data_IF_619967410812
#
_entry.id   IF_619967410812
#
_cell.length_a   1.000
_cell.length_b   1.000
_cell.length_c   1.000
_cell.angle_alpha   90.00
_cell.angle_beta   90.00
_cell.angle_gamma   90.00
#
_symmetry.space_group_name_H-M   'P 1'
#
loop_
_entity.id
_entity.type
_entity.pdbx_description
1 polymer ?
#
# COMPACT_ATOMS: atom_id res chain seq x y z
N UNK A 1 -20.58 16.21 7.56
CA UNK A 1 -21.23 15.06 8.58
C UNK A 1 -20.93 13.74 8.23
N UNK A 2 -21.41 13.57 6.74
CA UNK A 2 -21.83 12.46 6.21
C UNK A 2 -19.99 11.89 5.64
N UNK A 3 -19.28 13.01 5.28
CA UNK A 3 -17.88 13.12 4.61
C UNK A 3 -16.95 11.72 5.87
N UNK A 4 -17.19 11.85 6.51
CA UNK A 4 -16.08 11.67 7.99
C UNK A 4 -16.30 10.14 7.62
N UNK A 5 -17.96 9.39 7.75
CA UNK A 5 -17.91 8.33 7.62
C UNK A 5 -17.89 8.00 5.94
N UNK A 6 -18.12 8.10 5.13
CA UNK A 6 -17.77 7.72 3.90
C UNK A 6 -16.25 7.68 3.67
N UNK A 7 -15.06 8.28 4.58
CA UNK A 7 -14.22 8.42 4.36
C UNK A 7 -13.19 6.93 4.80
N UNK A 8 -13.53 7.06 6.42
CA UNK A 8 -13.34 5.83 6.78
C UNK A 8 -13.66 4.27 6.30
N UNK A 9 -15.29 4.25 6.00
CA UNK A 9 -15.23 3.27 5.03
C UNK A 9 -14.62 3.01 3.62
N UNK A 10 -14.13 4.47 2.70
CA UNK A 10 -13.13 4.03 1.83
C UNK A 10 -11.82 3.41 2.15
N UNK A 11 -11.28 4.28 3.14
CA UNK A 11 -10.39 3.95 3.42
C UNK A 11 -9.86 2.22 3.76
N UNK A 12 -10.91 1.75 4.38
CA UNK A 12 -10.81 0.20 5.47
C UNK A 12 -11.58 -0.42 4.22
N UNK A 13 -12.30 0.25 3.24
CA UNK A 13 -12.73 -1.32 2.00
C UNK A 13 -11.49 -1.00 0.74
N UNK A 14 -10.33 -0.13 0.83
CA UNK A 14 -9.48 -0.40 0.33
C UNK A 14 -8.57 -1.36 1.25
N UNK A 15 -7.91 -1.32 2.19
CA UNK A 15 -7.49 -1.91 3.05
C UNK A 15 -7.73 -3.27 2.87
N UNK A 16 -8.75 -3.43 3.04
CA UNK A 16 -9.49 -5.06 3.15
C UNK A 16 -9.43 -5.38 1.55
N UNK A 17 -9.59 -5.04 0.31
CA UNK A 17 -9.82 -5.31 -0.92
C UNK A 17 -8.32 -6.02 -0.94
N UNK A 18 -7.10 -5.24 -0.16
CA UNK A 18 -5.64 -4.96 -0.41
C UNK A 18 -5.21 -6.25 0.02
N UNK A 19 -5.95 -6.77 1.06
CA UNK A 19 -5.56 -7.81 2.18
C UNK A 19 -5.94 -8.95 1.67
N UNK A 20 -7.37 -8.88 1.17
CA UNK A 20 -8.00 -9.97 0.29
C UNK A 20 -7.02 -10.26 -0.78
N UNK A 21 -6.55 -9.79 -1.85
CA UNK A 21 -5.76 -9.55 -2.59
C UNK A 21 -4.39 -10.47 -2.52
N UNK A 22 -3.93 -9.87 -1.59
CA UNK A 22 -2.52 -10.88 -1.17
C UNK A 22 -2.58 -11.72 -1.11
N UNK A 23 -3.63 -12.05 0.03
CA UNK A 23 -4.21 -13.59 0.54
C UNK A 23 -4.53 -14.29 -0.60
N UNK A 24 -5.16 -14.17 -1.44
CA UNK A 24 -5.53 -14.85 -2.90
C UNK A 24 -4.17 -15.57 -3.39
N UNK A 25 -2.74 -14.49 -3.65
CA UNK A 25 -1.35 -14.55 -4.12
C UNK A 25 -1.03 -15.65 -3.26
N UNK A 26 -1.52 -15.39 -2.08
CA UNK A 26 -0.58 -16.34 -1.29
C UNK A 26 -0.68 -17.89 -1.03
N UNK A 27 -2.52 -18.03 -0.97
CA UNK A 27 -2.68 -19.25 -1.45
C UNK A 27 -2.57 -19.89 -2.30
N UNK A 28 -2.72 -19.04 -3.49
CA UNK A 28 -2.00 -19.77 -4.76
C UNK A 28 -0.59 -20.22 -4.71
N UNK A 29 0.56 -19.41 -4.27
CA UNK A 29 1.67 -19.80 -4.06
C UNK A 29 1.91 -20.95 -3.27
N UNK A 30 1.53 -20.86 -1.93
CA UNK A 30 1.27 -22.46 -1.22
C UNK A 30 0.16 -23.33 -1.59
N UNK A 31 -0.68 -23.02 -2.37
CA UNK A 31 -1.40 -24.52 -2.76
C UNK A 31 -1.77 -24.55 -3.52
N UNK A 32 -0.98 -23.80 -4.85
CA UNK A 32 -0.99 -23.75 -6.35
C UNK A 32 -0.49 -24.94 -6.94
N UNK A 33 -1.52 -25.92 -7.62
CA UNK A 33 -0.40 -27.38 -8.12
C UNK A 33 0.15 -26.74 -8.84
N UNK A 34 1.59 -27.19 -9.12
CA UNK A 34 2.35 -26.82 -9.98
C UNK A 34 2.75 -26.01 -10.58
N UNK A 35 2.58 -24.57 -10.29
CA UNK A 35 3.19 -23.50 -10.99
C UNK A 35 4.58 -23.12 -10.06
N UNK A 36 5.44 -22.94 -10.53
CA UNK A 36 6.48 -21.96 -10.68
C UNK A 36 6.40 -20.47 -10.45
N UNK A 37 5.03 -20.38 -9.66
CA UNK A 37 4.84 -18.51 -10.21
C UNK A 37 5.68 -18.12 -8.85
N UNK A 38 6.47 -17.48 -9.13
CA UNK A 38 7.24 -16.27 -8.45
C UNK A 38 6.71 -15.41 -7.41
N UNK A 39 6.69 -15.81 -6.37
CA UNK A 39 5.41 -15.08 -5.57
C UNK A 39 6.38 -13.65 -5.41
N UNK A 40 7.43 -13.76 -5.42
CA UNK A 40 8.47 -12.14 -5.68
C UNK A 40 7.98 -11.31 -5.83
N UNK A 41 7.53 -12.12 -7.56
CA UNK A 41 7.03 -11.15 -8.28
C UNK A 41 5.62 -10.76 -8.59
N UNK A 42 4.85 -11.08 -7.88
CA UNK A 42 3.44 -10.87 -7.50
C UNK A 42 3.57 -9.86 -6.62
N UNK A 43 4.51 -9.80 -5.59
CA UNK A 43 4.47 -9.10 -4.31
C UNK A 43 5.28 -7.84 -5.04
N UNK A 44 5.92 -7.51 -5.76
CA UNK A 44 6.33 -6.42 -6.69
C UNK A 44 5.60 -5.91 -7.19
N UNK A 45 4.51 -6.44 -7.76
CA UNK A 45 3.63 -5.53 -9.36
C UNK A 45 2.36 -5.33 -7.50
N UNK A 46 2.35 -6.33 -6.33
CA UNK A 46 1.23 -5.59 -5.56
C UNK A 46 1.68 -4.31 -5.15
N UNK A 47 2.64 -4.06 -4.76
CA UNK A 47 3.39 -3.42 -3.94
C UNK A 47 3.72 -1.51 -4.93
N UNK A 48 3.72 -2.41 -6.41
CA UNK A 48 3.31 -0.56 -7.36
C UNK A 48 1.88 -0.70 -7.17
N UNK A 49 1.36 -1.24 -7.38
CA UNK A 49 -0.35 -0.82 -7.25
C UNK A 49 -0.92 -0.57 -6.14
N UNK A 50 -0.20 -0.71 -4.98
CA UNK A 50 -0.65 -0.18 -3.83
C UNK A 50 -0.27 1.78 -4.01
N UNK A 51 1.33 1.21 -4.65
CA UNK A 51 1.82 3.19 -4.27
C UNK A 51 0.90 3.56 -5.53
N UNK A 52 0.66 3.06 -6.72
CA UNK A 52 -0.40 3.67 -7.55
C UNK A 52 -1.73 4.29 -6.93
N UNK A 53 -2.36 3.45 -5.97
CA UNK A 53 -3.56 3.77 -5.28
C UNK A 53 -3.15 5.10 -4.38
N UNK A 54 -2.43 4.51 -3.63
CA UNK A 54 -1.98 5.94 -2.38
C UNK A 54 -1.94 7.32 -3.19
N UNK A 55 -0.58 7.46 -4.05
CA UNK A 55 0.06 8.65 -5.03
C UNK A 55 -1.25 9.00 -6.16
N UNK A 56 -2.33 7.99 -6.65
CA UNK A 56 -2.88 8.81 -7.68
C UNK A 56 -2.26 8.79 -9.39
N UNK A 57 -0.88 8.37 -8.80
CA UNK A 57 0.15 8.06 -10.12
C UNK A 57 0.78 6.63 -10.41
N UNK A 58 0.27 6.27 -12.09
CA UNK A 58 0.74 5.41 -12.84
C UNK A 58 2.45 5.54 -12.86
N UNK A 59 2.63 4.07 -12.73
CA UNK A 59 4.43 3.91 -12.91
C UNK A 59 4.74 4.02 -14.47
N UNK A 60 3.65 4.03 -15.09
CA UNK A 60 4.37 4.44 -16.44
C UNK A 60 4.62 5.67 -16.39
N UNK A 61 4.31 6.60 -15.49
CA UNK A 61 4.39 8.37 -16.05
C UNK A 61 5.73 8.39 -15.61
N UNK A 62 5.98 9.05 -16.58
CA UNK A 62 7.70 9.41 -16.63
C UNK A 62 7.82 10.86 -16.35
N UNK A 63 6.65 11.55 -16.02
CA UNK A 63 6.86 13.29 -15.73
C UNK A 63 6.44 12.91 -13.94
N UNK A 64 7.21 11.81 -13.29
CA UNK A 64 7.17 11.88 -11.46
C UNK A 64 8.88 13.09 -11.75
N UNK A 65 8.71 13.88 -10.53
CA UNK A 65 9.53 15.17 -9.96
C UNK A 65 10.92 14.11 -10.46
N UNK A 66 11.79 14.68 -11.29
CA UNK A 66 13.23 14.50 -11.22
C UNK A 66 13.58 13.35 -12.09
N UNK A 67 12.18 12.77 -13.09
CA UNK A 67 12.74 11.23 -13.52
C UNK A 67 12.69 9.95 -12.97
N UNK A 68 12.06 10.43 -11.65
CA UNK A 68 11.87 9.26 -10.55
C UNK A 68 10.90 8.06 -11.12
N UNK A 69 11.13 7.00 -10.82
CA UNK A 69 9.99 6.17 -10.77
C UNK A 69 9.13 6.13 -9.28
N UNK A 70 8.42 5.27 -9.77
CA UNK A 70 7.14 5.81 -8.53
C UNK A 70 7.54 5.08 -7.23
N UNK A 71 8.30 3.93 -7.46
CA UNK A 71 8.54 3.15 -6.12
C UNK A 71 9.96 4.48 -5.19
N UNK A 72 10.85 4.91 -6.24
CA UNK A 72 11.97 5.64 -5.31
C UNK A 72 11.06 7.05 -4.99
N UNK A 73 10.27 7.75 -5.89
CA UNK A 73 9.74 8.46 -5.65
C UNK A 73 8.45 8.56 -3.98
N UNK A 74 7.73 7.70 -3.93
CA UNK A 74 7.72 7.33 -2.49
C UNK A 74 8.49 7.02 -1.55
N UNK A 75 9.54 6.45 -2.03
CA UNK A 75 10.46 6.27 -0.78
C UNK A 75 10.92 6.89 -0.52
N UNK A 76 11.38 7.96 -1.10
CA UNK A 76 12.14 9.66 -1.16
C UNK A 76 10.85 10.38 0.06
N UNK A 77 9.85 10.25 -0.01
CA UNK A 77 8.90 10.56 0.97
C UNK A 77 8.77 9.93 2.39
N UNK A 78 9.32 9.47 2.78
CA UNK A 78 9.31 8.52 3.87
C UNK A 78 10.04 9.07 4.98
N UNK A 79 9.76 9.16 6.13
CA UNK A 79 8.46 8.93 6.53
C UNK A 79 7.73 10.60 6.63
N UNK A 80 8.18 11.60 6.28
CA UNK A 80 7.93 12.79 6.82
C UNK A 80 6.96 13.30 5.92
N UNK A 81 7.12 13.12 4.76
CA UNK A 81 6.41 13.56 3.24
C UNK A 81 5.78 12.90 3.08
N UNK A 82 4.92 11.67 3.39
CA UNK A 82 3.66 11.05 2.84
C UNK A 82 2.27 11.65 2.30
N UNK A 83 2.16 12.57 3.25
CA UNK A 83 0.69 13.32 2.76
C UNK A 83 1.09 14.24 1.21
N UNK A 84 2.37 14.59 1.18
CA UNK A 84 2.89 15.71 0.11
C UNK A 84 2.45 14.63 -0.88
N UNK A 85 2.85 13.97 -0.91
CA UNK A 85 2.55 12.67 -2.16
C UNK A 85 1.65 12.46 -1.97
N UNK A 86 0.58 11.93 -1.37
CA UNK A 86 -0.73 11.58 -1.37
C UNK A 86 -1.79 11.78 -2.43
N UNK A 87 -2.35 10.97 -2.89
CA UNK A 87 -3.80 11.73 -3.91
C UNK A 87 -4.30 12.80 -2.96
N UNK A 88 -4.57 13.48 -3.61
CA UNK A 88 -5.70 14.76 -2.56
C UNK A 88 -7.00 14.28 -2.63
N UNK A 89 -7.50 13.44 -3.28
CA UNK A 89 -8.91 12.57 -2.96
C UNK A 89 -8.93 11.91 -2.26
N UNK A 90 -7.66 11.33 -1.82
CA UNK A 90 -7.53 10.65 -0.21
C UNK A 90 -7.63 11.55 0.88
N UNK A 91 -6.63 12.26 0.76
CA UNK A 91 -6.48 13.76 1.94
C UNK A 91 -8.36 14.40 1.47
N UNK A 92 -9.10 14.62 0.86
CA UNK A 92 -10.04 15.67 1.10
C UNK A 92 -11.46 14.65 1.38
N UNK A 93 -11.38 13.93 1.60
CA UNK A 93 -12.53 12.70 2.18
C UNK A 93 -11.89 12.40 3.64
N UNK A 94 -11.02 12.59 3.99
CA UNK A 94 -10.21 12.33 5.52
C UNK A 94 -10.25 13.65 6.26
N UNK A 95 -11.29 13.02 7.28
CA UNK A 95 -10.47 14.06 8.69
C UNK A 95 -9.62 14.18 8.73
N UNK A 96 -8.48 15.43 9.05
CA UNK A 96 -7.21 15.11 9.43
C UNK A 96 -7.05 14.46 10.71
N UNK A 97 -6.97 13.51 11.03
CA UNK A 97 -6.75 12.36 11.84
C UNK A 97 -5.26 11.90 11.75
N UNK A 98 -4.38 11.89 12.93
CA UNK A 98 -2.97 11.39 13.18
C UNK A 98 -3.31 9.69 13.04
N UNK A 99 -4.26 9.26 12.94
CA UNK A 99 -4.72 8.10 12.67
C UNK A 99 -4.84 7.53 11.27
N UNK A 100 -5.03 8.35 10.28
CA UNK A 100 -5.21 8.02 8.74
C UNK A 100 -3.80 8.19 8.58
N UNK A 101 -3.16 9.49 9.03
CA UNK A 101 -1.94 10.14 8.32
C UNK A 101 -1.01 8.47 9.01
N UNK A 102 -0.71 8.32 10.13
CA UNK A 102 0.24 6.90 10.36
C UNK A 102 -0.30 5.98 9.23
N UNK A 103 -1.71 5.59 8.98
CA UNK A 103 -2.35 4.40 7.98
C UNK A 103 -1.39 4.44 6.63
N UNK A 104 -1.63 6.09 6.51
CA UNK A 104 -1.03 5.98 4.86
C UNK A 104 0.81 6.13 5.22
N UNK A 105 1.05 6.32 5.83
CA UNK A 105 2.79 6.12 6.37
C UNK A 105 2.99 4.04 6.13
N UNK A 106 2.53 3.88 6.69
CA UNK A 106 2.35 2.65 6.72
C UNK A 106 2.06 1.58 5.56
N UNK A 107 0.96 2.22 4.98
CA UNK A 107 0.64 1.75 3.67
C UNK A 107 1.58 1.86 2.60
N UNK A 108 2.32 3.42 2.88
CA UNK A 108 3.53 3.80 1.76
C UNK A 108 4.68 2.86 1.62
N UNK A 109 5.00 2.34 3.54
CA UNK A 109 6.30 1.51 3.53
C UNK A 109 5.94 0.41 3.05
N UNK A 110 4.95 -0.10 3.39
CA UNK A 110 4.45 -1.80 2.48
C UNK A 110 4.78 -1.60 0.95
N UNK A 111 3.84 -0.62 0.53
CA UNK A 111 3.97 -0.77 -1.31
C UNK A 111 5.95 -0.43 -1.54
N UNK A 112 6.15 0.28 -0.53
CA UNK A 112 8.10 0.32 -1.03
C UNK A 112 8.60 -0.78 -0.92
N UNK A 113 8.35 -1.50 0.54
CA UNK A 113 9.03 -2.53 0.83
C UNK A 113 8.66 -3.58 0.01
N UNK A 114 7.80 -3.95 -0.59
CA UNK A 114 6.69 -5.30 -1.49
C UNK A 114 7.46 -4.73 -3.14
N UNK A 115 7.57 -3.44 -3.06
CA UNK A 115 7.92 -2.89 -4.66
C UNK A 115 9.75 -2.69 -4.85
N UNK A 116 10.89 -3.55 -3.57
CA UNK A 116 12.32 -3.08 -4.29
C UNK A 116 12.54 -4.21 -5.37
N UNK A 117 13.65 -3.62 -5.94
CA UNK A 117 14.20 -4.16 -7.46
C UNK A 117 14.52 -5.25 -7.22
N UNK A 118 15.25 -5.38 -6.01
CA UNK A 118 16.14 -7.13 -5.67
C UNK A 118 15.27 -8.01 -5.25
N UNK A 119 15.21 -8.73 -5.50
CA UNK A 119 14.07 -9.83 -5.07
C UNK A 119 14.57 -10.28 -3.45
N UNK A 120 15.72 -10.14 -3.05
CA UNK A 120 15.74 -10.68 -1.68
C UNK A 120 15.97 -9.45 -0.37
N UNK A 121 15.76 -8.21 -1.05
CA UNK A 121 15.35 -7.83 -0.41
C UNK A 121 13.94 -6.79 0.00
N UNK A 122 13.11 -7.46 -1.09
CA UNK A 122 11.62 -7.35 -0.84
C UNK A 122 11.34 -8.35 0.15
N UNK A 123 10.28 -7.40 0.80
CA UNK A 123 9.42 -8.02 1.79
C UNK A 123 8.56 -9.34 1.03
N UNK A 124 8.55 -10.29 1.63
CA UNK A 124 7.63 -11.50 1.34
C UNK A 124 6.61 -11.64 1.58
N UNK A 125 5.30 -12.40 0.80
CA UNK A 125 4.11 -12.25 1.20
C UNK A 125 3.39 -12.19 2.62
N UNK A 126 4.39 -12.88 3.40
CA UNK A 126 3.52 -13.32 4.56
C UNK A 126 3.83 -12.23 5.45
N UNK A 127 4.99 -11.32 5.59
CA UNK A 127 5.35 -9.60 6.23
C UNK A 127 4.40 -9.12 5.33
N UNK A 128 3.97 -9.01 4.21
CA UNK A 128 3.05 -7.61 3.71
C UNK A 128 2.13 -8.07 4.10
N UNK A 129 1.23 -9.24 4.30
CA UNK A 129 0.17 -9.37 4.70
C UNK A 129 -0.06 -9.13 6.16
N UNK A 130 0.77 -9.63 7.27
CA UNK A 130 0.88 -9.13 9.02
C UNK A 130 1.04 -7.43 8.54
N UNK A 131 1.84 -6.82 7.95
CA UNK A 131 1.83 -5.53 8.32
C UNK A 131 0.26 -4.99 7.83
N UNK A 132 -0.39 -5.13 7.05
CA UNK A 132 -1.32 -4.79 6.32
C UNK A 132 -2.74 -5.30 7.15
N UNK A 133 -2.93 -6.49 7.94
CA UNK A 133 -3.23 -6.41 9.19
C UNK A 133 -3.04 -5.26 10.44
N UNK A 134 -2.32 -5.53 10.14
CA UNK A 134 -1.79 -4.08 11.30
C UNK A 134 -2.35 -2.57 11.10
N UNK A 135 -2.25 -2.57 9.80
CA UNK A 135 -2.77 -1.44 9.47
C UNK A 135 -4.44 -0.81 8.90
N UNK A 136 -5.05 -2.18 9.28
CA UNK A 136 -6.50 -2.58 9.33
C UNK A 136 -7.02 -2.40 10.78
N UNK A 137 -6.21 -2.55 11.75
CA UNK A 137 -6.63 -2.51 13.03
C UNK A 137 -6.29 -1.60 13.42
N UNK A 138 -4.98 -0.65 12.87
CA UNK A 138 -5.71 0.81 13.05
C UNK A 138 -6.29 1.87 12.65
N UNK A 139 -6.86 1.08 11.45
CA UNK A 139 -8.38 2.15 11.26
C UNK A 139 -9.39 1.65 11.70
N UNK A 140 -9.30 -0.02 11.95
CA UNK A 140 -10.41 0.18 13.14
C UNK A 140 -10.46 0.69 14.82
N UNK A 141 -9.62 1.05 14.80
CA UNK A 141 -9.39 1.43 16.99
C UNK A 141 -9.15 0.50 17.08
N UNK A 142 -8.70 -1.14 17.15
CA UNK A 142 -8.84 -1.71 17.46
C UNK A 142 -7.77 -2.02 18.60
N UNK A 143 -6.71 -0.90 17.83
CA UNK A 143 -5.26 -1.25 18.91
C UNK A 143 -5.36 0.22 19.90
N UNK A 144 -4.78 -0.24 20.81
CA UNK A 144 -4.92 0.69 21.85
C UNK A 144 -3.03 1.05 22.46
#
# INVERSE_FOLDING_TARGET
MFSHINYNYFLQSQVLMWTYFLYQIFWMAEYGVGCDVSTKGDVYSYGILLLEMITGKRPTNCVLEGGLNLHNYASMALPNRVIEISDPKLLNNCGDTDRTKECLISMVKIGVSCSMELPQERWDIIKALSELYLVRDILHGARI
#
